data_IF_388159100700
#
_entry.id   IF_388159100700
#
_cell.length_a   1.000
_cell.length_b   1.000
_cell.length_c   1.000
_cell.angle_alpha   90.00
_cell.angle_beta   90.00
_cell.angle_gamma   90.00
#
_symmetry.space_group_name_H-M   'P 1'
#
loop_
_entity.id
_entity.type
_entity.pdbx_description
1 polymer ?
#
# COMPACT_ATOMS: atom_id res chain seq x y z
N UNK A 1 10.58 2.53 18.68
CA UNK A 1 9.37 2.25 19.38
C UNK A 1 8.01 3.16 18.76
N UNK A 2 7.81 4.87 19.51
CA UNK A 2 6.50 4.86 18.99
C UNK A 2 5.79 4.58 17.62
N UNK A 3 6.45 4.92 16.34
CA UNK A 3 6.12 4.89 14.98
C UNK A 3 5.73 3.45 14.88
N UNK A 4 6.12 2.62 15.27
CA UNK A 4 6.07 1.09 14.87
C UNK A 4 4.90 0.34 16.15
N UNK A 5 4.63 1.46 17.06
CA UNK A 5 3.29 1.50 17.73
C UNK A 5 2.10 2.15 16.86
N UNK A 6 2.20 3.09 16.37
CA UNK A 6 1.27 3.53 15.51
C UNK A 6 1.05 2.16 14.04
N UNK A 7 1.91 1.62 13.58
CA UNK A 7 1.65 0.95 12.84
C UNK A 7 0.66 -0.04 13.06
N UNK A 8 1.25 -0.65 14.52
CA UNK A 8 0.56 -1.92 14.85
C UNK A 8 -1.07 -1.34 15.19
N UNK A 9 -1.20 0.07 15.41
CA UNK A 9 -2.46 0.45 15.74
C UNK A 9 -3.19 0.65 14.14
N UNK A 10 -2.48 0.87 13.02
CA UNK A 10 -3.06 1.19 12.05
C UNK A 10 -3.33 -0.63 11.40
N UNK A 11 -2.39 -1.57 11.69
CA UNK A 11 -2.99 -2.82 11.33
C UNK A 11 -3.78 -3.49 12.00
N UNK A 12 -4.29 -2.55 13.46
CA UNK A 12 -5.55 -3.24 13.90
C UNK A 12 -6.76 -2.66 13.33
N UNK A 13 -6.34 -1.44 12.99
CA UNK A 13 -7.92 -0.66 12.17
C UNK A 13 -8.02 -1.69 11.18
N UNK A 14 -7.26 -1.52 10.49
CA UNK A 14 -7.26 -2.45 8.86
C UNK A 14 -7.29 -4.06 9.07
N UNK A 15 -7.14 -4.85 9.76
CA UNK A 15 -7.79 -5.99 10.33
C UNK A 15 -9.33 -6.02 10.45
N UNK A 16 -9.31 -5.28 11.53
CA UNK A 16 -10.76 -5.13 11.61
C UNK A 16 -11.64 -4.31 10.23
N UNK A 17 -11.32 -3.11 9.06
CA UNK A 17 -12.15 -3.10 8.73
C UNK A 17 -11.85 -4.02 7.62
N UNK A 18 -10.73 -5.13 6.79
CA UNK A 18 -10.86 -6.16 6.52
C UNK A 18 -12.00 -7.50 6.96
N UNK A 19 -12.27 -7.50 8.42
CA UNK A 19 -13.42 -8.59 8.50
C UNK A 19 -14.40 -8.00 8.18
N UNK A 20 -15.00 -6.40 8.16
CA UNK A 20 -16.18 -5.69 7.73
C UNK A 20 -16.11 -5.59 6.19
N UNK A 21 -15.16 -5.56 5.69
CA UNK A 21 -15.55 -5.82 4.21
C UNK A 21 -14.39 -6.44 3.66
N UNK A 22 -14.03 -7.64 3.28
CA UNK A 22 -13.33 -8.33 2.59
C UNK A 22 -12.85 -7.65 0.93
N UNK A 23 -11.81 -7.15 0.78
CA UNK A 23 -11.86 -6.94 -1.01
C UNK A 23 -10.00 -7.27 -1.00
N UNK A 24 -9.66 -7.57 -2.18
CA UNK A 24 -8.24 -8.29 -2.80
C UNK A 24 -7.50 -6.74 -2.53
N UNK A 25 -7.98 -5.49 -2.59
CA UNK A 25 -7.07 -4.52 -2.38
C UNK A 25 -6.81 -4.59 -0.79
N UNK A 26 -7.49 -4.72 0.27
CA UNK A 26 -7.42 -4.91 1.63
C UNK A 26 -6.47 -6.08 2.25
N UNK A 27 -6.50 -7.31 1.70
CA UNK A 27 -5.85 -8.17 1.84
C UNK A 27 -4.37 -7.78 1.42
N UNK A 28 -3.81 -7.70 -0.03
CA UNK A 28 -3.10 -6.81 -0.15
C UNK A 28 -2.27 -5.70 0.70
N UNK A 29 -3.44 -4.89 1.18
CA UNK A 29 -3.05 -3.24 1.71
C UNK A 29 -2.47 -4.12 3.30
N UNK A 30 -3.44 -4.87 4.03
CA UNK A 30 -2.90 -5.71 5.56
C UNK A 30 -1.73 -6.33 4.93
N UNK A 31 -1.62 -7.16 4.33
CA UNK A 31 -0.30 -7.82 4.12
C UNK A 31 1.35 -7.02 4.21
N UNK A 32 0.56 -5.36 2.97
CA UNK A 32 1.88 -4.45 3.14
C UNK A 32 2.03 -3.93 4.37
N UNK A 33 1.30 -3.67 5.15
CA UNK A 33 1.50 -3.69 6.91
C UNK A 33 2.37 -3.96 7.87
N UNK A 34 1.39 -5.33 7.42
CA UNK A 34 2.55 -6.70 8.10
C UNK A 34 3.65 -6.86 7.93
N UNK A 35 3.78 -6.36 6.76
CA UNK A 35 5.47 -6.75 5.93
C UNK A 35 6.08 -5.91 6.30
N UNK A 36 6.11 -4.58 6.49
CA UNK A 36 6.50 -3.45 6.70
C UNK A 36 7.08 -3.48 8.27
N UNK A 37 6.13 -3.80 9.40
CA UNK A 37 6.33 -4.27 10.07
C UNK A 37 7.33 -4.72 10.85
N UNK A 38 7.32 -6.02 9.93
CA UNK A 38 8.38 -7.06 10.02
C UNK A 38 9.36 -6.53 10.02
N UNK A 39 9.55 -5.80 8.54
CA UNK A 39 10.73 -5.44 8.12
C UNK A 39 11.63 -4.37 9.03
N UNK A 40 10.73 -3.78 9.56
CA UNK A 40 11.58 -2.47 10.50
C UNK A 40 11.56 -3.17 11.99
N UNK A 41 11.64 -4.42 12.42
CA UNK A 41 11.66 -4.85 13.61
C UNK A 41 12.51 -5.74 13.48
N UNK A 42 13.94 -5.97 11.70
CA UNK A 42 14.63 -6.88 11.94
C UNK A 42 15.98 -6.28 12.22
N UNK A 43 15.56 -4.78 12.30
CA UNK A 43 16.96 -4.30 12.21
C UNK A 43 16.52 -3.41 13.97
N UNK A 44 15.75 -4.04 14.53
CA UNK A 44 15.20 -3.36 16.38
C UNK A 44 16.34 -4.35 17.06
N UNK A 45 16.80 -4.22 18.13
CA UNK A 45 17.77 -4.78 19.45
C UNK A 45 16.98 -5.71 20.10
N UNK A 46 15.84 -5.28 20.13
CA UNK A 46 15.00 -5.87 21.07
C UNK A 46 14.22 -7.11 20.59
N UNK A 47 14.33 -7.30 19.44
CA UNK A 47 13.97 -8.58 18.51
C UNK A 47 15.65 -9.72 18.06
N UNK A 48 16.78 -9.13 18.21
CA UNK A 48 17.85 -9.52 17.69
C UNK A 48 17.94 -10.33 19.61
N UNK A 49 17.40 -10.15 20.77
CA UNK A 49 17.50 -10.49 22.04
C UNK A 49 16.14 -11.52 22.18
N UNK A 50 15.30 -11.59 21.69
CA UNK A 50 14.04 -12.52 21.96
C UNK A 50 14.00 -14.09 20.74
N UNK A 51 14.90 -13.53 19.60
CA UNK A 51 15.00 -14.92 18.48
C UNK A 51 17.08 -14.50 17.85
N UNK A 52 17.75 -15.55 18.70
CA UNK A 52 18.66 -15.32 18.53
C UNK A 52 19.15 -15.82 17.04
N UNK A 53 19.19 -14.86 15.67
CA UNK A 53 19.60 -15.06 14.86
C UNK A 53 20.75 -14.61 14.28
N UNK A 54 21.46 -15.65 13.79
CA UNK A 54 23.00 -15.32 12.93
C UNK A 54 22.98 -14.24 11.79
N UNK A 55 24.21 -13.31 12.23
CA UNK A 55 24.29 -12.19 11.23
C UNK A 55 23.83 -12.41 9.66
N UNK A 56 24.28 -13.58 9.11
CA UNK A 56 24.09 -13.95 7.68
C UNK A 56 22.60 -14.18 7.60
N UNK A 57 21.89 -14.94 8.78
CA UNK A 57 20.66 -14.92 8.48
C UNK A 57 19.67 -13.74 8.53
N UNK A 58 19.95 -12.69 9.37
CA UNK A 58 19.44 -11.75 9.22
C UNK A 58 19.62 -10.82 8.08
N UNK A 59 20.61 -10.99 7.19
CA UNK A 59 20.76 -10.59 5.87
C UNK A 59 19.72 -10.68 5.31
N UNK A 60 19.24 -11.87 5.33
CA UNK A 60 18.25 -12.19 4.16
C UNK A 60 17.23 -12.02 4.64
N UNK A 61 16.52 -11.70 5.70
CA UNK A 61 15.31 -11.23 6.32
C UNK A 61 15.02 -9.64 5.62
N UNK A 62 16.24 -9.31 5.76
CA UNK A 62 16.00 -8.08 5.37
C UNK A 62 15.78 -7.94 3.82
N UNK A 63 16.52 -8.68 3.42
CA UNK A 63 15.96 -9.16 1.38
C UNK A 63 14.68 -9.12 1.68
N UNK A 64 14.45 -10.39 2.27
CA UNK A 64 13.14 -10.95 1.87
C UNK A 64 11.87 -9.89 2.30
N UNK A 65 12.27 -9.69 3.69
CA UNK A 65 11.38 -8.63 3.73
C UNK A 65 11.10 -6.68 2.88
N UNK A 66 12.35 -6.85 2.14
CA UNK A 66 11.96 -5.77 1.43
C UNK A 66 11.76 -6.41 0.08
N UNK A 67 12.15 -7.24 -0.32
CA UNK A 67 11.36 -7.67 -1.52
C UNK A 67 9.68 -7.86 -1.69
N UNK A 68 9.32 -8.18 -0.29
CA UNK A 68 7.82 -8.51 0.27
C UNK A 68 7.17 -6.80 0.16
N UNK A 69 7.71 -6.14 0.89
CA UNK A 69 7.12 -4.74 1.11
C UNK A 69 7.04 -4.01 -0.23
N UNK A 70 8.21 -4.22 -1.34
CA UNK A 70 8.15 -3.55 -2.62
C UNK A 70 6.64 -4.32 -3.43
N UNK A 71 6.80 -5.57 -3.10
CA UNK A 71 6.02 -6.74 -4.27
C UNK A 71 4.54 -6.36 -4.07
N UNK A 72 4.25 -6.27 -2.59
CA UNK A 72 2.73 -5.55 -1.93
C UNK A 72 2.33 -4.21 -2.40
N UNK A 73 3.54 -3.52 -2.20
CA UNK A 73 3.66 -2.20 -2.58
C UNK A 73 2.91 -1.79 -3.98
N UNK A 74 3.97 -2.49 -4.63
CA UNK A 74 2.90 -2.46 -6.30
C UNK A 74 1.71 -3.27 -6.49
N UNK A 75 1.39 -4.24 -5.83
CA UNK A 75 0.26 -5.12 -5.99
C UNK A 75 -0.64 -4.10 -5.37
N UNK A 76 -0.81 -3.36 -4.26
CA UNK A 76 -1.63 -2.33 -3.68
C UNK A 76 -1.74 -1.02 -4.60
N UNK A 77 -0.56 -0.58 -5.27
CA UNK A 77 -1.13 0.64 -6.03
C UNK A 77 -1.54 0.24 -7.42
N UNK A 78 -1.43 -1.24 -7.84
CA UNK A 78 -2.47 -1.60 -8.99
C UNK A 78 -3.99 -1.85 -8.42
N UNK A 79 -3.87 -2.52 -7.59
CA UNK A 79 -5.39 -2.99 -7.04
C UNK A 79 -5.91 -1.18 -6.25
N UNK A 80 -5.76 -0.29 -6.12
CA UNK A 80 -6.13 0.90 -5.71
C UNK A 80 -6.42 1.51 -6.35
N UNK A 81 -5.76 2.04 -7.26
CA UNK A 81 -5.98 3.06 -8.75
C UNK A 81 -6.99 1.96 -9.64
N UNK A 82 -7.58 0.56 -9.68
CA UNK A 82 -8.01 0.24 -10.28
C UNK A 82 -7.49 -0.05 -11.77
N UNK A 83 -6.30 -0.74 -12.15
CA UNK A 83 -5.70 -0.78 -12.49
C UNK A 83 -6.11 -2.33 -14.01
N UNK A 84 -6.51 -3.36 -13.04
CA UNK A 84 -7.01 -4.45 -13.47
C UNK A 84 -8.22 -4.42 -14.42
N UNK A 85 -9.21 -3.08 -13.77
CA UNK A 85 -10.18 -2.65 -14.56
C UNK A 85 -10.26 -1.86 -15.79
N UNK A 86 -8.95 -1.03 -15.78
CA UNK A 86 -8.98 0.02 -16.91
C UNK A 86 -7.58 -0.29 -17.59
N UNK A 87 -6.54 -0.66 -17.14
CA UNK A 87 -5.00 -0.63 -17.37
C UNK A 87 -4.49 -2.08 -17.23
N UNK A 88 -4.99 -3.26 -17.95
CA UNK A 88 -4.60 -4.62 -17.64
C UNK A 88 -3.38 -5.07 -18.19
N UNK A 89 -2.72 -4.42 -19.07
CA UNK A 89 -1.13 -4.67 -19.70
C UNK A 89 -0.73 -3.89 -18.19
N UNK A 90 -0.51 -2.61 -18.15
CA UNK A 90 0.38 -1.83 -17.32
C UNK A 90 -0.17 -2.53 -15.35
N UNK A 91 -1.40 -3.35 -15.27
CA UNK A 91 -1.68 -4.35 -14.39
C UNK A 91 -0.11 -5.44 -13.99
N UNK A 92 -0.33 -6.21 -15.43
CA UNK A 92 0.42 -7.56 -15.51
C UNK A 92 2.07 -6.47 -15.35
N UNK A 93 2.09 -5.83 -15.84
CA UNK A 93 4.21 -4.90 -15.48
C UNK A 93 4.16 -4.61 -13.81
N UNK A 94 3.01 -4.05 -13.16
CA UNK A 94 3.46 -4.28 -11.65
C UNK A 94 3.26 -5.08 -10.56
N UNK A 95 2.80 -6.13 -11.16
CA UNK A 95 2.59 -7.58 -10.53
C UNK A 95 3.32 -8.44 -10.84
N UNK A 96 3.92 -9.19 -11.79
CA UNK A 96 4.29 -9.82 -12.31
C UNK A 96 5.89 -10.02 -12.21
N UNK A 97 6.83 -9.08 -13.24
CA UNK A 97 8.07 -8.72 -13.23
C UNK A 97 8.92 -9.07 -12.22
N UNK A 98 8.36 -8.34 -10.95
CA UNK A 98 9.69 -8.01 -10.24
C UNK A 98 9.67 -9.17 -8.70
N UNK A 99 8.94 -9.95 -8.70
CA UNK A 99 8.67 -10.99 -8.05
C UNK A 99 9.87 -11.85 -8.36
N UNK A 100 10.30 -12.34 -9.92
CA UNK A 100 11.43 -12.76 -10.52
C UNK A 100 12.72 -12.58 -10.48
N UNK A 101 12.84 -10.85 -10.71
CA UNK A 101 13.49 -10.25 -10.56
C UNK A 101 14.47 -10.11 -9.40
N UNK A 102 13.82 -9.89 -8.11
CA UNK A 102 13.91 -9.68 -6.81
C UNK A 102 14.36 -11.04 -6.38
N UNK A 103 14.12 -12.67 -6.82
CA UNK A 103 14.16 -13.77 -6.33
C UNK A 103 15.75 -14.21 -6.92
N UNK A 104 15.92 -13.48 -8.44
CA UNK A 104 17.28 -13.82 -9.05
C UNK A 104 18.39 -13.35 -7.57
N UNK A 105 17.49 -12.20 -7.34
CA UNK A 105 18.94 -11.54 -6.65
C UNK A 105 18.81 -12.13 -5.53
N UNK A 106 18.07 -12.68 -4.58
CA UNK A 106 18.31 -13.44 -3.59
C UNK A 106 19.10 -15.04 -3.69
N UNK A 107 18.62 -15.59 -4.60
CA UNK A 107 19.52 -16.94 -5.45
C UNK A 107 20.80 -16.11 -5.92
N UNK A 108 21.17 -15.68 -6.45
CA UNK A 108 22.58 -15.15 -6.76
C UNK A 108 23.96 -14.81 -5.82
N UNK A 109 22.89 -14.61 -4.36
CA UNK A 109 23.82 -14.03 -3.43
C UNK A 109 24.59 -13.14 -3.16
N UNK A 110 24.44 -12.20 -4.28
CA UNK A 110 25.50 -11.13 -4.40
C UNK A 110 24.91 -9.39 -4.23
N UNK A 111 25.19 -9.33 -3.18
CA UNK A 111 24.73 -8.00 -2.36
C UNK A 111 24.81 -6.61 -3.32
N UNK A 112 25.86 -6.63 -4.05
CA UNK A 112 25.80 -5.79 -4.76
C UNK A 112 25.04 -5.77 -5.97
N UNK A 113 24.41 -6.25 -6.34
CA UNK A 113 23.14 -6.93 -7.17
C UNK A 113 21.94 -6.25 -6.54
N UNK A 114 21.96 -6.32 -5.33
CA UNK A 114 20.55 -5.86 -4.67
C UNK A 114 20.75 -4.50 -4.82
N UNK A 115 21.52 -3.62 -4.21
CA UNK A 115 21.07 -2.34 -4.24
C UNK A 115 21.08 -1.90 -5.73
N UNK A 116 21.58 -2.40 -6.86
CA UNK A 116 21.33 -2.43 -7.99
C UNK A 116 19.72 -2.70 -8.55
N UNK A 117 19.46 -3.46 -8.42
CA UNK A 117 18.28 -4.42 -8.55
C UNK A 117 17.27 -3.40 -7.80
N UNK A 118 17.00 -3.08 -6.66
CA UNK A 118 16.19 -2.44 -5.77
C UNK A 118 15.93 -0.98 -6.32
N UNK A 119 16.89 -0.13 -7.00
CA UNK A 119 17.05 1.19 -7.58
C UNK A 119 16.33 0.72 -9.37
N UNK A 120 16.80 -0.14 -9.82
CA UNK A 120 15.73 -0.42 -11.06
C UNK A 120 14.19 -0.81 -10.54
N UNK A 121 13.85 -1.33 -9.94
CA UNK A 121 12.82 -1.79 -9.26
C UNK A 121 11.83 -0.51 -8.86
N UNK A 122 12.79 0.19 -8.25
CA UNK A 122 12.51 1.47 -7.63
C UNK A 122 11.93 2.99 -9.08
N UNK A 123 12.62 2.52 -9.67
CA UNK A 123 12.33 3.32 -10.99
C UNK A 123 11.46 2.47 -11.50
N UNK A 124 11.06 1.70 -11.93
CA UNK A 124 10.22 0.75 -12.70
C UNK A 124 8.74 0.76 -11.88
N UNK A 125 8.53 1.08 -11.09
CA UNK A 125 7.34 1.50 -9.68
C UNK A 125 7.13 2.65 -10.01
N UNK A 126 7.86 3.61 -10.29
CA UNK A 126 7.55 5.32 -10.23
C UNK A 126 7.15 5.08 -11.43
N UNK A 127 7.51 4.91 -12.57
CA UNK A 127 7.05 5.05 -14.11
C UNK A 127 5.71 4.25 -14.07
N UNK A 128 6.30 3.44 -13.76
CA UNK A 128 4.70 2.62 -13.79
C UNK A 128 3.25 2.80 -13.17
N UNK A 129 3.44 3.08 -11.98
CA UNK A 129 2.76 4.41 -11.39
C UNK A 129 2.16 5.48 -12.20
N UNK A 130 3.34 6.25 -12.65
CA UNK A 130 2.82 7.58 -13.10
C UNK A 130 1.63 7.41 -14.41
N UNK A 131 2.53 6.26 -15.28
CA UNK A 131 1.82 5.66 -16.37
C UNK A 131 0.56 5.24 -16.10
N UNK A 132 0.09 4.68 -14.93
CA UNK A 132 -1.01 4.61 -14.76
C UNK A 132 -1.84 5.56 -14.33
N UNK A 133 -1.46 6.72 -13.64
CA UNK A 133 -2.13 7.20 -13.09
C UNK A 133 -2.77 8.49 -14.13
N UNK A 134 -1.67 8.40 -15.29
CA UNK A 134 -2.45 9.62 -16.06
C UNK A 134 -3.27 8.37 -17.32
N UNK A 135 -3.30 7.39 -17.22
CA UNK A 135 -4.25 6.28 -17.75
C UNK A 135 -5.72 6.07 -16.52
N UNK A 136 -5.79 6.42 -15.48
CA UNK A 136 -6.88 6.21 -14.85
C UNK A 136 -7.31 7.64 -14.41
N UNK A 137 -6.69 8.24 -14.66
CA UNK A 137 -6.94 9.85 -13.90
C UNK A 137 -8.59 10.52 -14.35
N UNK A 138 -9.00 9.90 -15.31
CA UNK A 138 -10.60 10.60 -16.33
C UNK A 138 -11.33 9.75 -15.84
N UNK A 139 -10.69 8.44 -14.87
CA UNK A 139 -12.04 7.44 -14.85
C UNK A 139 -12.20 7.49 -12.53
N UNK A 140 -11.18 7.50 -12.61
CA UNK A 140 -10.82 7.36 -10.74
C UNK A 140 -9.93 8.47 -10.74
N UNK A 141 -10.30 9.72 -10.78
CA UNK A 141 -10.23 11.24 -9.81
C UNK A 141 -9.50 11.05 -8.83
N UNK A 142 -10.38 11.32 -7.92
CA UNK A 142 -10.31 11.08 -6.90
C UNK A 142 -9.11 9.83 -5.57
N UNK A 143 -9.22 8.59 -6.28
CA UNK A 143 -8.17 7.72 -5.92
C UNK A 143 -6.84 8.07 -6.39
N UNK A 144 -6.67 8.82 -7.81
CA UNK A 144 -5.78 9.08 -8.10
C UNK A 144 -5.11 10.86 -7.19
N UNK A 145 -5.74 10.89 -6.44
CA UNK A 145 -5.58 12.22 -5.89
C UNK A 145 -4.95 11.82 -4.59
N UNK A 146 -5.80 11.08 -3.98
CA UNK A 146 -5.36 10.44 -2.47
C UNK A 146 -4.22 9.66 -2.39
N UNK A 147 -3.95 8.80 -4.01
CA UNK A 147 -2.61 8.30 -3.88
C UNK A 147 -1.66 9.18 -3.78
N UNK A 148 -1.56 10.50 -4.58
CA UNK A 148 -0.34 11.22 -4.60
C UNK A 148 -0.51 11.83 -3.28
N UNK A 149 -1.96 12.39 -2.75
CA UNK A 149 -1.62 13.20 -1.50
C UNK A 149 -0.87 12.16 -0.58
N UNK A 150 -1.58 10.96 -0.57
CA UNK A 150 -1.00 9.99 0.52
C UNK A 150 0.87 9.68 0.09
N UNK A 151 1.59 9.32 -1.08
CA UNK A 151 2.57 8.87 -1.57
C UNK A 151 3.72 10.13 -1.67
N UNK A 152 3.10 11.40 -1.64
CA UNK A 152 3.83 12.48 -1.98
C UNK A 152 4.98 12.86 -0.65
N UNK A 153 4.76 12.75 0.50
CA UNK A 153 5.48 12.62 1.81
C UNK A 153 6.56 11.69 2.34
N UNK A 154 6.00 10.23 1.67
CA UNK A 154 7.64 9.64 2.00
C UNK A 154 8.57 9.70 0.92
N UNK A 155 7.99 9.92 -0.55
CA UNK A 155 8.59 10.52 -1.54
C UNK A 155 9.81 11.46 -1.41
N UNK A 156 9.41 12.43 -0.42
CA UNK A 156 9.85 14.01 -0.75
C UNK A 156 10.63 13.70 0.11
N UNK A 157 10.45 13.18 1.69
CA UNK A 157 11.20 12.47 2.24
C UNK A 157 12.06 11.72 1.82
N UNK A 158 12.21 10.88 0.97
CA UNK A 158 13.01 10.21 0.72
C UNK A 158 14.35 10.65 0.30
N UNK A 159 13.84 11.42 -0.99
CA UNK A 159 14.89 12.28 -1.96
C UNK A 159 15.33 13.67 -1.49
N UNK A 160 14.76 14.11 -0.31
CA UNK A 160 15.51 14.77 0.50
C UNK A 160 16.61 14.35 1.48
N UNK A 161 16.26 13.10 1.77
CA UNK A 161 17.46 12.23 2.42
C UNK A 161 18.05 12.05 1.98
N UNK A 162 18.07 11.71 0.75
CA UNK A 162 19.72 10.95 -0.71
C UNK A 162 20.44 12.41 -1.00
N UNK A 163 19.56 13.52 -1.03
CA UNK A 163 20.16 14.99 -1.47
C UNK A 163 20.85 14.96 -0.07
N UNK A 164 20.50 15.03 0.87
CA UNK A 164 21.36 15.39 2.07
C UNK A 164 22.45 14.49 2.31
N UNK A 165 22.01 13.21 1.91
CA UNK A 165 23.75 12.31 2.15
C UNK A 165 24.51 13.01 0.64
N UNK A 166 24.29 13.01 -0.31
CA UNK A 166 25.26 13.47 -0.82
C UNK A 166 26.03 14.68 -1.01
N UNK A 167 25.41 15.49 0.01
CA UNK A 167 26.21 16.41 0.52
C UNK A 167 25.48 18.15 -0.69
N UNK A 168 24.41 17.57 -1.50
CA UNK A 168 23.38 18.61 -2.00
C UNK A 168 22.88 19.82 -1.22
N UNK A 169 22.53 19.14 0.20
CA UNK A 169 21.80 19.99 1.13
C UNK A 169 22.04 19.27 2.51
N UNK A 170 21.80 20.70 3.34
CA UNK A 170 22.20 20.11 4.95
C UNK A 170 21.40 18.96 5.24
N UNK A 171 22.12 18.17 6.25
CA UNK A 171 21.52 17.18 7.02
C UNK A 171 20.34 17.24 8.14
N UNK A 172 20.12 18.64 8.65
CA UNK A 172 19.84 19.08 9.60
C UNK A 172 17.94 18.49 10.03
N UNK A 173 17.53 18.28 8.73
CA UNK A 173 16.07 17.71 9.21
C UNK A 173 15.51 16.64 8.45
N UNK A 174 16.19 15.55 7.57
CA UNK A 174 15.76 14.97 6.49
C UNK A 174 16.67 13.30 6.94
N UNK A 175 16.27 12.56 7.44
CA UNK A 175 16.47 12.05 8.64
C UNK A 175 15.96 10.46 7.75
N UNK A 176 16.50 8.92 8.39
CA UNK A 176 15.02 8.24 8.13
C UNK A 176 14.29 8.16 8.38
N UNK A 177 13.92 8.60 9.97
CA UNK A 177 12.65 8.85 10.61
C UNK A 177 11.62 9.92 9.86
N UNK A 178 11.66 10.71 8.99
CA UNK A 178 11.36 11.88 8.37
C UNK A 178 10.84 10.76 7.26
N UNK A 179 11.52 9.89 6.88
CA UNK A 179 10.72 8.79 5.65
C UNK A 179 10.09 7.88 6.50
N UNK A 180 9.95 7.25 7.59
CA UNK A 180 9.59 6.44 8.18
C UNK A 180 7.68 7.37 8.53
N UNK A 181 8.24 8.53 9.12
CA UNK A 181 6.59 9.61 9.06
C UNK A 181 5.99 9.63 8.07
N UNK A 182 7.11 10.00 7.31
CA UNK A 182 6.08 10.16 5.95
C UNK A 182 5.22 8.82 5.18
N UNK A 183 5.78 7.11 5.82
CA UNK A 183 5.07 6.36 5.41
C UNK A 183 4.03 6.23 6.52
N UNK A 184 3.99 6.75 7.91
CA UNK A 184 3.19 6.23 8.53
C UNK A 184 2.10 7.40 8.13
N UNK A 185 2.54 8.81 7.66
CA UNK A 185 1.19 9.38 7.44
C UNK A 185 0.64 9.02 5.93
N UNK A 186 0.95 7.79 5.05
CA UNK A 186 0.55 7.71 3.81
C UNK A 186 -0.43 6.35 4.26
N UNK A 187 -0.10 5.71 5.16
CA UNK A 187 -1.01 4.83 5.84
C UNK A 187 -1.94 4.97 6.45
N UNK A 188 -2.50 6.39 7.65
CA UNK A 188 -3.20 7.02 8.08
C UNK A 188 -4.29 7.37 7.26
N UNK A 189 -3.71 7.93 5.67
CA UNK A 189 -4.61 8.74 4.35
C UNK A 189 -5.29 7.74 4.37
N UNK A 190 -4.38 6.47 3.69
CA UNK A 190 -5.08 5.11 3.09
C UNK A 190 -6.44 4.58 4.15
N UNK A 191 -6.23 4.32 5.40
CA UNK A 191 -6.71 3.90 6.20
C UNK A 191 -8.19 5.28 5.89
N UNK A 192 -7.91 6.30 5.88
CA UNK A 192 -9.44 7.07 6.36
C UNK A 192 -10.21 7.00 5.12
N UNK A 193 -9.20 7.53 4.03
CA UNK A 193 -9.87 7.19 2.56
C UNK A 193 -10.96 5.97 2.52
N UNK A 194 -10.33 4.81 3.09
CA UNK A 194 -11.04 3.38 2.81
C UNK A 194 -12.41 3.50 4.12
N UNK A 195 -12.08 4.10 5.21
CA UNK A 195 -13.02 4.04 5.80
C UNK A 195 -13.79 4.94 5.25
N UNK A 196 -13.89 5.94 4.78
CA UNK A 196 -15.06 6.56 4.20
C UNK A 196 -15.74 6.05 3.26
N UNK A 197 -14.93 5.40 2.15
CA UNK A 197 -15.56 4.68 0.89
C UNK A 197 -16.42 3.12 2.18
N UNK A 198 -15.73 2.67 2.82
CA UNK A 198 -17.04 2.02 3.42
C UNK A 198 -18.23 2.23 4.04
N UNK A 199 -18.13 3.77 4.87
CA UNK A 199 -19.37 4.66 5.11
C UNK A 199 -20.33 4.95 3.61
N UNK A 200 -19.78 5.57 2.82
CA UNK A 200 -20.15 5.77 1.40
C UNK A 200 -21.10 4.33 1.14
N UNK A 201 -20.17 3.46 0.66
CA UNK A 201 -20.95 2.70 0.11
C UNK A 201 -22.64 1.46 1.15
N UNK A 202 -21.78 1.80 2.57
CA UNK A 202 -22.90 1.28 3.74
C UNK A 202 -24.46 2.20 3.07
N UNK A 203 -23.87 3.07 3.43
CA UNK A 203 -25.57 4.62 3.16
C UNK A 203 -26.09 4.24 1.73
N UNK A 204 -25.11 4.11 0.43
CA UNK A 204 -25.77 3.86 -0.90
C UNK A 204 -26.33 2.42 -0.44
N UNK A 205 -26.09 1.44 -0.17
CA UNK A 205 -26.68 -0.28 0.20
C UNK A 205 -28.05 0.22 0.80
N UNK A 206 -27.94 0.95 2.20
CA UNK A 206 -29.31 0.97 2.81
C UNK A 206 -30.58 2.00 1.57
N UNK A 207 -29.61 2.99 1.58
CA UNK A 207 -30.89 3.99 0.02
C UNK A 207 -31.51 2.78 -0.99
N UNK A 208 -30.64 2.03 -1.76
CA UNK A 208 -31.37 0.80 -2.29
C UNK A 208 -32.10 -0.03 -1.98
N UNK A 209 -31.72 -0.42 -0.25
CA UNK A 209 -33.01 -1.04 0.00
C UNK A 209 -34.03 -0.43 0.18
N UNK A 210 -34.01 0.56 0.98
CA UNK A 210 -35.36 1.28 1.41
C UNK A 210 -36.40 1.71 -0.68
N UNK A 211 -35.62 1.96 -1.41
CA UNK A 211 -35.70 2.26 -2.49
C UNK A 211 -36.61 1.09 -3.26
N UNK A 212 -36.09 0.01 -2.80
CA UNK A 212 -36.74 -1.31 -3.43
C UNK A 212 -38.03 -1.27 -2.53
N UNK A 213 -37.91 -1.41 -1.29
CA UNK A 213 -38.79 -1.53 -0.16
C UNK A 213 -39.93 -0.67 -0.75
N UNK A 214 -40.02 0.88 -1.42
CA UNK A 214 -41.00 1.66 -1.46
C UNK A 214 -41.34 1.74 -3.20
N UNK A 215 -40.87 0.57 -4.20
CA UNK A 215 -41.05 -0.06 -5.24
C UNK A 215 -41.95 -0.90 -4.93
N UNK A 216 -41.61 -1.94 -4.05
CA UNK A 216 -42.51 -3.26 -3.94
C UNK A 216 -44.08 -2.83 -2.85
N UNK A 217 -43.86 -1.55 -2.39
CA UNK A 217 -44.78 -1.00 -1.51
C UNK A 217 -45.99 -0.46 -2.82
N UNK A 218 -45.16 0.37 -3.78
CA UNK A 218 -46.43 0.63 -5.10
C UNK A 218 -47.22 -0.82 -5.59
N UNK A 219 -46.08 -1.53 -6.08
CA UNK A 219 -46.34 -2.59 -7.15
C UNK A 219 -47.48 -3.16 -6.37
N UNK A 220 -47.42 -3.70 -4.58
CA UNK A 220 -48.63 -4.23 -4.06
C UNK A 220 -49.99 -3.51 -4.12
N UNK A 221 -49.92 -2.04 -3.89
CA UNK A 221 -50.48 -1.13 -4.15
C UNK A 221 -51.34 -1.43 -5.14
N UNK A 222 -50.39 -1.24 -6.50
CA UNK A 222 -51.31 -1.57 -7.39
C UNK A 222 -51.73 -2.92 -8.14
N UNK A 223 -51.10 -3.65 -7.80
CA UNK A 223 -51.83 -4.94 -7.78
C UNK A 223 -53.41 -5.26 -6.97
N UNK A 224 -53.37 -4.71 -5.50
CA UNK A 224 -54.59 -4.38 -4.79
C UNK A 224 -55.79 -3.89 -5.46
N UNK A 225 -55.24 -2.46 -6.48
CA UNK A 225 -56.43 -1.78 -6.94
C UNK A 225 -56.93 -2.25 -8.08
N UNK A 226 -56.17 -3.71 -8.52
CA UNK A 226 -56.62 -4.37 -9.91
C UNK A 226 -57.10 -5.51 -9.55
N UNK A 227 -57.73 -6.00 -8.41
CA UNK A 227 -58.54 -6.99 -7.78
C UNK A 227 -59.37 -6.52 -7.16
#
# INVERSE_FOLDING_TARGET
MILTGMELIILVINLILFVLKPSLTWVVYTVLIAVSILAAQVHHQAFLDIIPVRAIDLHYLEIIAGVLVFTFHALFTAFYLRAHLHAKALFYIMAFPFFFWQLYVVVSNQSSHYAAATGIHFLLITISTILLMVKVWNKEKHRCHMYLIANGPPILAATLTVLAHNGIIKHTYFTADAVYLGILMRDVLFTLDWFNDYFRLQKESARNELDIQRLEKRRNSSEKSRN
#
